data_IF_437110984207
#
_entry.id   IF_437110984207
#
_cell.length_a   1.000
_cell.length_b   1.000
_cell.length_c   1.000
_cell.angle_alpha   90.00
_cell.angle_beta   90.00
_cell.angle_gamma   90.00
#
_symmetry.space_group_name_H-M   'P 1'
#
loop_
_entity.id
_entity.type
_entity.pdbx_description
1 polymer ?
#
# COMPACT_ATOMS: atom_id res chain seq x y z
N UNK A 1 27.63 18.68 4.36
CA UNK A 1 26.84 18.33 3.21
C UNK A 1 26.02 16.55 2.80
N UNK A 2 27.27 15.98 2.69
CA UNK A 2 26.82 14.78 2.84
C UNK A 2 26.66 13.36 4.05
N UNK A 3 26.65 14.26 5.20
CA UNK A 3 25.63 13.76 6.64
C UNK A 3 24.46 13.52 6.84
N UNK A 4 23.95 14.37 5.77
CA UNK A 4 22.62 14.85 5.84
C UNK A 4 21.68 13.54 4.74
N UNK A 5 22.48 13.68 3.64
CA UNK A 5 22.12 12.37 3.00
C UNK A 5 22.31 10.91 3.61
N UNK A 6 23.35 10.44 4.34
CA UNK A 6 23.46 9.58 4.81
C UNK A 6 22.60 9.32 6.30
N UNK A 7 22.37 10.78 6.82
CA UNK A 7 21.39 10.77 8.14
C UNK A 7 19.70 10.33 7.15
N UNK A 8 19.04 10.81 6.09
CA UNK A 8 17.96 10.53 5.75
C UNK A 8 17.90 9.13 5.77
N UNK A 9 18.94 8.40 5.02
CA UNK A 9 19.22 6.96 4.89
C UNK A 9 19.23 6.29 5.86
N UNK A 10 19.52 6.16 6.80
CA UNK A 10 20.64 5.97 8.07
C UNK A 10 19.04 5.35 8.82
N UNK A 11 18.97 4.06 9.41
CA UNK A 11 17.89 3.32 9.73
C UNK A 11 18.08 3.45 11.07
N UNK A 12 18.98 4.35 11.70
CA UNK A 12 19.59 4.81 13.21
C UNK A 12 18.56 5.52 13.92
N UNK A 13 17.63 6.38 12.99
CA UNK A 13 16.33 7.11 13.82
C UNK A 13 15.03 7.12 13.81
N UNK A 14 15.06 5.89 12.55
CA UNK A 14 12.90 5.23 12.46
C UNK A 14 13.29 4.57 13.99
N UNK A 15 12.27 4.52 14.83
CA UNK A 15 11.88 3.53 15.52
C UNK A 15 10.71 2.85 14.25
N UNK A 16 10.98 1.14 14.66
CA UNK A 16 10.05 0.04 14.19
C UNK A 16 9.13 0.41 14.99
N UNK A 17 7.58 0.56 14.49
CA UNK A 17 6.36 1.36 14.84
C UNK A 17 5.69 -0.17 16.23
N UNK A 18 6.65 -1.50 15.64
CA UNK A 18 6.95 -2.77 16.40
C UNK A 18 7.12 -2.66 18.30
N UNK A 19 7.16 -0.95 18.34
CA UNK A 19 7.81 -0.64 19.88
C UNK A 19 6.47 0.04 20.49
N UNK A 20 6.21 0.54 19.39
CA UNK A 20 4.22 1.07 19.84
C UNK A 20 3.37 0.61 20.14
N UNK A 21 3.36 -0.96 19.76
CA UNK A 21 2.66 -1.98 19.90
C UNK A 21 2.71 -3.23 21.66
N UNK A 22 4.08 -2.88 21.65
CA UNK A 22 4.38 -3.69 23.00
C UNK A 22 4.96 -4.81 22.38
N UNK A 23 4.92 -5.43 21.22
CA UNK A 23 5.54 -6.71 20.79
C UNK A 23 4.10 -7.83 21.10
N UNK A 24 2.82 -7.14 21.30
CA UNK A 24 1.62 -8.07 21.37
C UNK A 24 1.51 -8.66 19.92
N UNK A 25 1.44 -10.17 20.35
CA UNK A 25 1.36 -10.96 19.05
C UNK A 25 0.18 -10.56 17.92
N UNK A 26 -0.85 -10.45 19.21
CA UNK A 26 -2.23 -10.52 18.47
C UNK A 26 -2.85 -9.05 17.55
N UNK A 27 -2.14 -8.26 18.05
CA UNK A 27 -2.47 -6.69 17.70
C UNK A 27 -1.46 -6.26 16.23
N UNK A 28 -0.54 -6.93 16.36
CA UNK A 28 0.18 -7.37 15.38
C UNK A 28 -0.35 -8.39 14.38
N UNK A 29 -0.62 -9.32 14.01
CA UNK A 29 -1.20 -10.18 13.19
C UNK A 29 -2.55 -9.83 12.95
N UNK A 30 -3.75 -9.12 13.40
CA UNK A 30 -5.09 -8.66 13.57
C UNK A 30 -4.26 -7.21 11.98
N UNK A 31 -3.40 -6.57 12.60
CA UNK A 31 -3.04 -5.52 11.60
C UNK A 31 -2.95 -6.19 10.23
N UNK A 32 -1.84 -6.97 10.42
CA UNK A 32 -1.38 -7.45 9.24
C UNK A 32 -2.36 -8.33 8.21
N UNK A 33 -3.15 -9.02 8.82
CA UNK A 33 -4.21 -9.92 8.23
C UNK A 33 -5.48 -9.09 7.47
N UNK A 34 -5.36 -7.64 8.28
CA UNK A 34 -6.48 -6.06 8.12
C UNK A 34 -6.08 -5.73 6.44
N UNK A 35 -4.61 -5.33 6.47
CA UNK A 35 -3.91 -5.08 6.03
C UNK A 35 -3.54 -5.54 4.38
N UNK A 36 -3.26 -7.00 4.62
CA UNK A 36 -3.58 -8.02 3.92
C UNK A 36 -5.01 -8.26 3.06
N UNK A 37 -6.12 -8.19 3.77
CA UNK A 37 -7.39 -7.90 3.01
C UNK A 37 -7.39 -6.64 2.19
N UNK A 38 -7.47 -5.78 2.61
CA UNK A 38 -7.55 -4.45 2.24
C UNK A 38 -6.57 -4.30 0.92
N UNK A 39 -5.35 -5.03 0.86
CA UNK A 39 -4.47 -4.71 -0.59
C UNK A 39 -5.39 -5.55 -1.37
N UNK A 40 -5.74 -7.50 -1.03
CA UNK A 40 -6.27 -7.86 -1.83
C UNK A 40 -7.65 -7.25 -2.35
N UNK A 41 -8.76 -6.24 -2.06
CA UNK A 41 -9.49 -6.09 -2.00
C UNK A 41 -9.00 -4.52 -3.33
N UNK A 42 -8.23 -4.27 -3.08
CA UNK A 42 -8.07 -2.90 -3.27
C UNK A 42 -7.11 -2.93 -4.72
N UNK A 43 -6.75 -4.60 -4.90
CA UNK A 43 -6.57 -5.45 -6.50
C UNK A 43 -7.86 -5.06 -6.95
N UNK A 44 -8.65 -5.61 -6.55
CA UNK A 44 -9.37 -6.56 -6.97
C UNK A 44 -10.33 -5.54 -7.49
N UNK A 45 -10.39 -4.15 -7.19
CA UNK A 45 -11.68 -3.02 -7.41
C UNK A 45 -10.92 -2.77 -9.32
N UNK A 46 -9.40 -2.34 -9.53
CA UNK A 46 -8.61 -1.90 -10.72
C UNK A 46 -9.10 -3.27 -11.94
N UNK A 47 -8.98 -4.56 -11.46
CA UNK A 47 -9.07 -6.14 -12.45
C UNK A 47 -10.35 -6.02 -12.59
N UNK A 48 -11.23 -5.56 -11.93
CA UNK A 48 -12.68 -5.90 -12.35
C UNK A 48 -13.03 -4.11 -13.37
N UNK A 49 -12.65 -3.23 -13.10
CA UNK A 49 -12.68 -1.86 -13.37
C UNK A 49 -12.22 -2.17 -15.49
N UNK A 50 -10.73 -2.77 -14.96
CA UNK A 50 -10.30 -3.20 -16.22
C UNK A 50 -10.97 -3.93 -17.50
N UNK A 51 -11.58 -5.29 -16.96
CA UNK A 51 -12.18 -6.38 -17.14
C UNK A 51 -13.47 -5.54 -17.81
N UNK A 52 -14.09 -4.35 -17.15
CA UNK A 52 -15.10 -3.93 -18.02
C UNK A 52 -14.75 -2.71 -18.86
N UNK A 53 -13.89 -2.55 -19.40
CA UNK A 53 -13.07 -1.13 -20.07
C UNK A 53 -12.34 -2.15 -21.32
N UNK A 54 -12.46 -3.31 -20.75
CA UNK A 54 -11.98 -3.92 -22.32
C UNK A 54 -13.07 -4.69 -23.01
N UNK A 55 -13.96 -5.07 -22.41
CA UNK A 55 -15.51 -5.42 -22.90
C UNK A 55 -16.17 -4.12 -23.71
N UNK A 56 -16.33 -3.12 -22.81
CA UNK A 56 -16.85 -1.66 -23.24
C UNK A 56 -15.73 -1.12 -24.32
N UNK A 57 -15.73 -1.23 -25.50
CA UNK A 57 -14.46 0.06 -26.48
C UNK A 57 -14.93 1.07 -26.30
N UNK A 58 -16.37 1.91 -25.88
CA UNK A 58 -16.67 3.23 -26.20
C UNK A 58 -16.76 3.45 -24.98
N UNK A 59 -15.56 4.02 -24.08
CA UNK A 59 -15.53 5.32 -23.02
C UNK A 59 -14.53 6.20 -23.53
N UNK A 60 -14.95 7.87 -23.37
CA UNK A 60 -14.71 8.63 -23.45
C UNK A 60 -13.63 8.90 -22.87
N UNK A 61 -13.46 8.63 -21.44
CA UNK A 61 -11.87 8.59 -20.44
C UNK A 61 -11.81 7.84 -20.25
N UNK A 62 -11.15 6.78 -21.11
CA UNK A 62 -9.81 5.88 -20.12
C UNK A 62 -8.87 5.91 -19.91
N UNK A 63 -8.16 7.17 -20.04
CA UNK A 63 -7.44 7.86 -19.47
C UNK A 63 -7.68 7.89 -17.61
N UNK A 64 -8.89 8.15 -17.23
CA UNK A 64 -9.19 8.86 -15.31
C UNK A 64 -9.62 7.24 -15.08
N UNK A 65 -9.85 6.48 -15.66
CA UNK A 65 -10.18 5.06 -15.07
C UNK A 65 -8.71 4.30 -14.78
N UNK A 66 -7.45 5.08 -16.05
CA UNK A 66 -6.27 4.69 -15.31
C UNK A 66 -5.67 5.18 -14.34
N UNK A 67 -5.51 6.09 -14.27
CA UNK A 67 -5.26 7.36 -13.23
C UNK A 67 -6.03 6.86 -11.80
N UNK A 68 -7.43 6.62 -11.84
CA UNK A 68 -7.76 6.02 -11.16
C UNK A 68 -7.71 4.47 -10.35
N UNK A 69 -6.70 3.58 -11.52
CA UNK A 69 -6.74 2.28 -11.11
C UNK A 69 -5.18 2.39 -10.33
N UNK A 70 -4.38 3.09 -11.19
CA UNK A 70 -3.04 3.74 -10.72
C UNK A 70 -3.06 3.82 -9.05
N UNK A 71 -4.37 5.00 -8.58
CA UNK A 71 -3.75 5.45 -7.38
C UNK A 71 -4.44 4.70 -6.54
N UNK A 72 -5.63 3.86 -6.25
CA UNK A 72 -5.84 2.38 -5.86
C UNK A 72 -5.15 1.53 -5.64
N UNK A 73 -3.62 1.26 -6.24
CA UNK A 73 -3.12 0.62 -6.61
C UNK A 73 -2.15 1.04 -5.71
N UNK A 74 -1.51 2.31 -6.09
CA UNK A 74 -0.25 2.92 -4.56
C UNK A 74 -1.37 3.27 -3.84
N UNK A 75 -2.13 2.83 -3.05
CA UNK A 75 -3.12 2.85 -1.79
C UNK A 75 -2.34 1.84 -1.30
N UNK A 76 -2.60 0.63 -2.09
CA UNK A 76 -2.57 -0.78 -1.70
C UNK A 76 -0.99 -0.99 -1.48
N UNK A 77 -0.31 -0.66 -1.58
CA UNK A 77 0.99 -0.65 -1.67
C UNK A 77 1.87 -0.24 -0.49
N UNK A 78 0.94 1.10 0.27
CA UNK A 78 0.98 1.41 1.58
C UNK A 78 0.77 0.36 2.54
N UNK A 79 -0.27 -0.19 2.06
CA UNK A 79 -0.80 -1.24 3.48
C UNK A 79 1.03 -2.21 3.62
N UNK A 80 0.82 -2.43 2.60
CA UNK A 80 2.30 -3.26 2.30
C UNK A 80 3.32 -2.45 3.12
N UNK A 81 4.11 -1.66 2.30
CA UNK A 81 4.62 -0.97 3.73
C UNK A 81 4.50 -0.81 4.76
N UNK A 82 3.21 -0.32 5.13
CA UNK A 82 2.58 -0.75 6.66
C UNK A 82 3.10 -2.16 6.98
N UNK A 83 3.13 -2.88 6.56
CA UNK A 83 3.60 -4.57 7.07
C UNK A 83 4.92 -4.52 7.49
N UNK A 84 5.89 -4.31 6.27
CA UNK A 84 7.32 -3.55 6.69
C UNK A 84 7.59 -3.01 7.59
N UNK A 85 6.90 -1.87 7.57
CA UNK A 85 7.41 -1.08 8.98
C UNK A 85 7.15 -1.58 10.56
N UNK A 86 6.39 -2.01 10.48
CA UNK A 86 5.61 -2.75 11.52
C UNK A 86 6.55 -3.66 12.00
N UNK A 87 7.88 -4.60 11.15
CA UNK A 87 8.43 -5.62 11.34
C UNK A 87 10.08 -5.07 11.60
#
# INVERSE_FOLDING_TARGET
MSDFFTNLFSNTNFLPHGHCYMWTPEILWLHVISDLIIAIAYYSIPLALAIILFKRKAFPFKWLIGLFAAFIILCGTTHIIGIVTQW
#
